data_IF_654339851497
#
_entry.id   IF_654339851497
#
_cell.length_a   1.000
_cell.length_b   1.000
_cell.length_c   1.000
_cell.angle_alpha   90.00
_cell.angle_beta   90.00
_cell.angle_gamma   90.00
#
_symmetry.space_group_name_H-M   'P 1'
#
loop_
_entity.id
_entity.type
_entity.pdbx_description
1 polymer ?
#
# COMPACT_ATOMS: atom_id res chain seq x y z
N UNK A 1 8.21 -6.11 -8.06
CA UNK A 1 6.96 -5.48 -7.59
C UNK A 1 6.32 -6.06 -5.74
N UNK A 2 6.18 -5.48 -5.40
CA UNK A 2 5.28 -6.11 -4.33
C UNK A 2 3.55 -6.11 -4.25
N UNK A 3 3.07 -6.62 -3.25
CA UNK A 3 1.34 -6.20 -2.92
C UNK A 3 1.95 -5.87 -1.60
N UNK A 4 1.59 -4.83 -0.91
CA UNK A 4 0.91 -4.75 0.77
C UNK A 4 -0.99 -4.45 0.87
N UNK A 5 -0.40 -5.43 1.88
CA UNK A 5 -2.34 -5.33 2.39
C UNK A 5 -2.11 -4.89 3.54
N UNK A 6 -2.58 -3.74 4.03
CA UNK A 6 -3.02 -2.79 5.12
C UNK A 6 -4.11 -3.70 5.81
N UNK A 7 -4.29 -4.47 6.49
CA UNK A 7 -5.06 -4.68 7.51
C UNK A 7 -4.62 -4.23 9.11
N UNK A 8 -4.41 -3.57 8.98
CA UNK A 8 -3.89 -2.53 10.28
C UNK A 8 -5.23 -2.34 11.32
N UNK A 9 -5.13 -3.16 12.36
CA UNK A 9 -6.41 -3.18 13.22
C UNK A 9 -5.42 -2.38 14.40
N UNK A 10 -6.40 -1.76 15.17
CA UNK A 10 -6.55 -0.82 16.55
C UNK A 10 -5.25 -0.04 16.09
N UNK A 11 -4.86 0.70 14.76
CA UNK A 11 -3.58 1.36 14.63
C UNK A 11 -2.44 0.83 14.92
N UNK A 12 -2.60 -0.61 14.86
CA UNK A 12 -1.14 -0.90 14.79
C UNK A 12 -0.76 -1.27 13.38
N UNK A 13 0.45 -0.96 12.90
CA UNK A 13 1.07 -1.30 11.91
C UNK A 13 1.94 -2.32 11.86
N UNK A 14 1.65 -3.52 10.97
CA UNK A 14 2.09 -4.74 11.25
C UNK A 14 3.93 -4.16 10.98
N UNK A 15 4.61 -4.68 11.74
CA UNK A 15 6.19 -4.16 11.96
C UNK A 15 6.85 -5.17 10.63
N UNK A 16 6.63 -6.31 10.16
CA UNK A 16 7.13 -7.16 9.37
C UNK A 16 6.88 -6.64 7.92
N UNK A 17 5.69 -6.32 7.75
CA UNK A 17 5.24 -5.78 6.34
C UNK A 17 5.87 -3.98 5.73
N UNK A 18 5.52 -3.56 7.30
CA UNK A 18 6.30 -1.94 6.99
C UNK A 18 7.52 -1.95 6.56
N UNK A 19 8.83 -3.00 7.33
CA UNK A 19 10.17 -3.42 6.92
C UNK A 19 10.12 -3.50 5.40
N UNK A 20 9.42 -5.06 4.97
CA UNK A 20 9.15 -5.10 3.42
C UNK A 20 9.03 -4.25 2.72
N UNK A 21 8.01 -3.48 2.94
CA UNK A 21 7.82 -2.00 1.70
C UNK A 21 8.80 -0.92 2.21
N UNK A 22 9.55 -0.76 3.32
CA UNK A 22 10.51 0.15 3.09
C UNK A 22 11.83 -0.64 2.50
N UNK A 23 12.13 -1.75 2.17
CA UNK A 23 13.24 -2.23 1.82
C UNK A 23 12.58 -1.71 0.22
N UNK A 24 11.28 -2.23 -0.37
CA UNK A 24 10.99 -2.39 -1.75
C UNK A 24 10.95 -0.64 -2.17
N UNK A 25 11.02 0.23 -1.31
CA UNK A 25 10.86 1.49 -1.77
C UNK A 25 12.22 1.88 -1.89
N UNK A 26 13.42 0.96 -1.15
CA UNK A 26 14.86 1.84 -1.37
C UNK A 26 15.41 1.24 -2.51
N UNK A 27 14.99 0.12 -2.92
CA UNK A 27 15.17 -0.36 -3.93
C UNK A 27 14.43 -0.30 -5.82
N UNK A 28 13.91 0.66 -5.51
CA UNK A 28 12.90 1.22 -6.40
C UNK A 28 11.51 0.04 -7.08
N UNK A 29 11.75 -0.68 -6.01
CA UNK A 29 10.88 -2.11 -6.31
C UNK A 29 8.94 -1.13 -6.65
N UNK A 30 8.35 -1.16 -7.52
CA UNK A 30 7.16 -0.81 -7.85
C UNK A 30 6.14 -1.65 -6.16
N UNK A 31 5.57 -0.64 -5.63
CA UNK A 31 4.49 -0.85 -4.49
C UNK A 31 3.07 -0.93 -4.60
N UNK A 32 2.24 -2.03 -4.94
CA UNK A 32 0.85 -1.28 -4.55
C UNK A 32 0.56 -1.78 -2.83
N UNK A 33 -0.15 -0.87 -2.84
CA UNK A 33 -1.07 -0.59 -1.21
C UNK A 33 -2.38 -1.57 -1.40
N UNK A 34 -2.88 -2.20 -0.77
CA UNK A 34 -4.57 -2.60 -0.97
C UNK A 34 -4.74 -2.10 0.75
N UNK A 35 -5.92 -1.32 0.43
CA UNK A 35 -6.30 -1.07 2.06
C UNK A 35 -8.07 -1.14 1.72
N UNK A 36 -8.65 -1.98 2.77
CA UNK A 36 -10.14 -2.06 2.17
C UNK A 36 -10.90 -1.60 3.53
N UNK A 37 -10.09 -0.93 4.61
CA UNK A 37 -10.95 -0.21 5.86
C UNK A 37 -10.33 1.44 5.31
N UNK A 38 -11.02 2.24 6.62
CA UNK A 38 -10.86 3.48 6.18
C UNK A 38 -10.26 3.68 7.67
N UNK A 39 -8.81 3.03 8.20
CA UNK A 39 -8.22 2.80 8.77
C UNK A 39 -6.99 3.90 8.86
N UNK A 40 -6.47 4.55 9.96
CA UNK A 40 -5.42 5.92 9.64
C UNK A 40 -4.31 5.21 9.60
N UNK A 41 -3.83 5.17 8.28
CA UNK A 41 -2.59 4.60 7.88
C UNK A 41 -1.00 5.48 8.03
N UNK A 42 -0.39 4.62 8.45
CA UNK A 42 0.78 5.44 9.08
C UNK A 42 1.49 6.61 7.60
N UNK A 43 2.11 7.82 7.55
CA UNK A 43 2.40 8.61 6.28
C UNK A 43 3.69 7.30 5.71
N UNK A 44 4.46 7.20 6.68
CA UNK A 44 5.86 6.53 5.78
C UNK A 44 5.12 5.46 4.77
N UNK A 45 4.15 4.61 4.84
CA UNK A 45 3.67 3.80 3.74
C UNK A 45 2.69 4.23 3.02
N UNK A 46 1.40 5.36 3.28
CA UNK A 46 1.14 5.76 2.03
C UNK A 46 1.91 6.73 1.25
N UNK A 47 3.17 7.58 1.57
CA UNK A 47 4.09 8.06 0.80
C UNK A 47 5.06 7.32 -0.04
N UNK A 48 5.46 6.07 0.33
CA UNK A 48 6.06 4.87 -0.31
C UNK A 48 5.89 4.00 -1.49
N UNK A 49 4.16 4.16 -1.29
CA UNK A 49 3.34 3.13 -2.67
C UNK A 49 3.79 4.25 -4.20
N UNK A 50 3.39 2.88 -4.58
CA UNK A 50 3.32 3.48 -6.47
C UNK A 50 1.67 3.31 -6.26
N UNK A 51 0.61 2.59 -6.29
CA UNK A 51 -0.20 2.81 -6.70
C UNK A 51 -1.16 2.26 -5.35
N UNK A 52 -2.19 2.96 -5.26
CA UNK A 52 -3.10 2.61 -3.93
C UNK A 52 -4.16 2.23 -4.34
N UNK A 53 -5.30 1.07 -3.83
CA UNK A 53 -6.30 0.39 -4.20
C UNK A 53 -7.32 -0.04 -3.10
N UNK A 54 -8.60 0.63 -3.09
CA UNK A 54 -9.57 0.23 -2.18
C UNK A 54 -10.49 -0.31 -1.95
N UNK A 55 -10.58 -0.86 -3.79
CA UNK A 55 -11.52 -1.86 -4.10
C UNK A 55 -10.71 -3.29 -4.31
N UNK A 56 -11.08 -4.58 -4.10
CA UNK A 56 -10.78 -5.87 -4.01
C UNK A 56 -11.13 -6.58 -5.24
N UNK A 57 -11.86 -5.81 -6.00
CA UNK A 57 -12.58 -5.82 -7.85
C UNK A 57 -11.05 -5.07 -8.17
N UNK A 58 -10.96 -3.76 -8.01
CA UNK A 58 -9.87 -3.26 -9.23
C UNK A 58 -8.34 -3.46 -9.05
N UNK A 59 -8.04 -4.76 -7.45
CA UNK A 59 -6.83 -5.31 -7.54
C UNK A 59 -6.78 -5.97 -8.44
N UNK A 60 -8.10 -6.76 -8.25
CA UNK A 60 -7.93 -8.44 -9.15
C UNK A 60 -8.01 -8.23 -10.75
N UNK A 61 -8.09 -6.77 -11.20
CA UNK A 61 -7.86 -6.47 -12.27
C UNK A 61 -7.02 -5.82 -13.10
N UNK A 62 -5.78 -5.27 -12.06
CA UNK A 62 -4.64 -4.57 -12.11
C UNK A 62 -3.58 -5.57 -13.30
N UNK A 63 -3.20 -4.39 -13.90
CA UNK A 63 -2.34 -4.59 -14.71
C UNK A 63 -1.16 -4.74 -14.17
N UNK A 64 0.00 -5.58 -13.66
CA UNK A 64 0.92 -5.49 -12.84
C UNK A 64 2.15 -5.20 -14.12
N UNK A 65 2.04 -5.38 -14.87
CA UNK A 65 3.17 -5.15 -15.68
C UNK A 65 3.38 -3.33 -16.34
N UNK A 66 1.96 -2.48 -16.27
CA UNK A 66 1.37 -1.33 -16.09
C UNK A 66 1.41 -0.18 -15.27
N UNK A 67 1.93 -0.72 -14.44
CA UNK A 67 1.42 0.21 -13.20
C UNK A 67 0.75 1.49 -13.22
N UNK A 68 -0.68 1.97 -12.37
CA UNK A 68 -0.89 3.15 -12.90
C UNK A 68 -0.26 3.89 -11.34
N UNK A 69 0.19 5.32 -11.47
CA UNK A 69 0.60 5.90 -10.43
C UNK A 69 -0.86 6.42 -9.56
N UNK A 70 -1.14 6.25 -8.74
CA UNK A 70 -2.36 6.23 -7.97
C UNK A 70 -2.13 6.55 -6.54
N UNK A 71 -2.05 7.61 -6.15
CA UNK A 71 -1.31 8.31 -4.77
C UNK A 71 -2.58 7.66 -3.63
N UNK A 72 -2.41 7.80 -2.65
CA UNK A 72 -2.82 7.46 -1.54
C UNK A 72 -3.78 8.46 -1.54
N UNK A 73 -5.21 8.26 -1.48
CA UNK A 73 -6.75 8.49 -1.07
C UNK A 73 -7.45 8.75 0.47
N UNK A 74 -7.17 7.45 1.04
CA UNK A 74 -7.14 7.36 2.66
C UNK A 74 -6.92 8.47 3.40
N UNK A 75 -7.38 8.01 4.58
CA UNK A 75 -6.67 8.63 6.13
C UNK A 75 -5.00 8.95 6.56
N UNK A 76 -4.85 9.45 6.49
CA UNK A 76 -3.01 9.29 6.85
C UNK A 76 -2.86 9.82 8.29
N UNK A 77 -2.24 9.60 9.04
CA UNK A 77 -1.68 9.80 10.40
C UNK A 77 -0.36 11.03 10.22
#
# INVERSE_FOLDING_TARGET
MIVTVADYRDNDADSGTAFEQGMAYVLETPIVMFEETDYQTNLMLTESLTTFISDPSELAQLDFHALPNQPFSGKRL
#
